data_IF_278205460671
#
_entry.id   IF_278205460671
#
_cell.length_a   1.000
_cell.length_b   1.000
_cell.length_c   1.000
_cell.angle_alpha   90.00
_cell.angle_beta   90.00
_cell.angle_gamma   90.00
#
_symmetry.space_group_name_H-M   'P 1'
#
loop_
_entity.id
_entity.type
_entity.pdbx_description
1 polymer ?
2 non-polymer ?
#
# COMPACT_ATOMS: atom_id res chain seq x y z
N UNK A 1 10.47 -5.13 -9.92
CA UNK A 1 10.86 -5.52 -8.54
C UNK A 1 12.34 -5.81 -8.43
N UNK A 2 13.15 -4.76 -8.52
CA UNK A 2 14.60 -4.92 -8.43
C UNK A 2 15.22 -3.83 -7.56
N UNK A 3 15.47 -2.67 -8.15
CA UNK A 3 16.06 -1.56 -7.41
C UNK A 3 15.19 -1.08 -6.27
N UNK A 4 14.09 -0.44 -6.61
CA UNK A 4 13.15 0.07 -5.62
C UNK A 4 11.84 0.49 -6.27
N UNK A 5 11.09 -0.50 -6.74
CA UNK A 5 9.80 -0.24 -7.38
C UNK A 5 8.89 0.59 -6.48
N UNK A 6 8.14 1.54 -7.08
CA UNK A 6 7.24 2.41 -6.33
C UNK A 6 5.87 1.78 -6.08
N UNK A 7 5.41 1.84 -4.84
CA UNK A 7 4.11 1.29 -4.47
C UNK A 7 3.19 2.38 -3.94
N UNK A 8 2.27 2.83 -4.78
CA UNK A 8 1.33 3.89 -4.39
C UNK A 8 0.19 3.36 -3.53
N UNK A 9 -0.16 4.12 -2.50
CA UNK A 9 -1.24 3.75 -1.60
C UNK A 9 -2.59 4.18 -2.17
N UNK A 10 -3.47 3.21 -2.38
CA UNK A 10 -4.78 3.49 -2.94
C UNK A 10 -5.67 4.25 -1.96
N UNK A 11 -5.33 4.18 -0.67
CA UNK A 11 -6.12 4.86 0.35
C UNK A 11 -5.65 6.29 0.59
N UNK A 12 -4.37 6.44 0.96
CA UNK A 12 -3.81 7.75 1.25
C UNK A 12 -3.18 8.38 0.02
N UNK A 13 -2.67 7.55 -0.89
CA UNK A 13 -2.04 8.07 -2.09
C UNK A 13 -0.52 8.09 -1.99
N UNK A 14 -0.01 8.05 -0.76
CA UNK A 14 1.44 8.06 -0.53
C UNK A 14 2.14 6.96 -1.31
N UNK A 15 3.24 7.31 -1.96
CA UNK A 15 4.02 6.35 -2.74
C UNK A 15 5.39 6.15 -2.13
N UNK A 16 5.87 4.92 -2.13
CA UNK A 16 7.19 4.62 -1.59
C UNK A 16 7.84 3.45 -2.28
N UNK A 17 8.98 3.02 -1.76
CA UNK A 17 9.70 1.88 -2.34
C UNK A 17 9.23 0.58 -1.70
N UNK A 18 9.13 -0.48 -2.50
CA UNK A 18 8.66 -1.78 -2.01
C UNK A 18 9.29 -2.15 -0.67
N UNK A 19 10.59 -1.91 -0.52
CA UNK A 19 11.28 -2.24 0.73
C UNK A 19 10.90 -1.30 1.88
N UNK A 20 10.05 -0.32 1.59
CA UNK A 20 9.61 0.64 2.60
C UNK A 20 8.13 0.50 2.89
N UNK A 21 7.36 0.04 1.90
CA UNK A 21 5.93 -0.13 2.04
C UNK A 21 5.58 -1.50 2.61
N UNK A 22 4.37 -1.62 3.16
CA UNK A 22 3.90 -2.87 3.75
C UNK A 22 4.21 -4.06 2.84
N UNK A 23 5.14 -4.91 3.30
CA UNK A 23 5.55 -6.08 2.53
C UNK A 23 4.39 -7.05 2.34
N UNK A 24 3.43 -7.03 3.28
CA UNK A 24 2.27 -7.91 3.20
C UNK A 24 1.60 -7.83 1.83
N UNK A 25 1.14 -6.64 1.47
CA UNK A 25 0.49 -6.43 0.19
C UNK A 25 1.28 -5.45 -0.68
N UNK A 26 1.80 -4.41 -0.05
CA UNK A 26 2.60 -3.39 -0.74
C UNK A 26 1.71 -2.34 -1.39
N UNK A 27 0.45 -2.69 -1.66
CA UNK A 27 -0.48 -1.77 -2.28
C UNK A 27 -0.82 -0.61 -1.35
N UNK A 28 -0.84 -0.90 -0.05
CA UNK A 28 -1.15 0.12 0.96
C UNK A 28 0.02 0.30 1.92
N UNK A 29 0.25 1.55 2.32
CA UNK A 29 1.35 1.89 3.23
C UNK A 29 1.15 1.28 4.63
N UNK A 30 -0.04 0.75 4.90
CA UNK A 30 -0.31 0.16 6.19
C UNK A 30 -1.39 -0.92 6.12
N UNK A 31 -1.36 -1.85 7.07
CA UNK A 31 -2.34 -2.92 7.12
C UNK A 31 -3.74 -2.35 7.32
N UNK A 32 -3.81 -1.26 8.08
CA UNK A 32 -5.08 -0.59 8.35
C UNK A 32 -5.71 -0.15 7.04
N UNK A 33 -4.90 0.42 6.15
CA UNK A 33 -5.39 0.88 4.85
C UNK A 33 -5.98 -0.29 4.08
N UNK A 34 -5.55 -1.51 4.40
CA UNK A 34 -6.04 -2.71 3.74
C UNK A 34 -7.41 -3.11 4.28
N UNK A 35 -7.52 -3.20 5.60
CA UNK A 35 -8.78 -3.55 6.24
C UNK A 35 -9.78 -2.42 6.08
N UNK A 36 -9.28 -1.22 5.79
CA UNK A 36 -10.14 -0.06 5.60
C UNK A 36 -10.70 -0.06 4.18
N UNK A 37 -9.81 -0.18 3.19
CA UNK A 37 -10.21 -0.21 1.80
C UNK A 37 -11.09 -1.43 1.50
N UNK A 38 -10.91 -2.48 2.30
CA UNK A 38 -11.68 -3.71 2.13
C UNK A 38 -12.99 -3.65 2.92
N UNK A 39 -12.90 -3.22 4.17
CA UNK A 39 -14.06 -3.14 5.04
C UNK A 39 -14.80 -1.80 4.89
N UNK A 40 -14.32 -0.93 4.01
CA UNK A 40 -14.96 0.37 3.82
C UNK A 40 -15.11 0.71 2.33
N UNK A 41 -14.69 -0.19 1.45
CA UNK A 41 -14.79 0.07 0.02
C UNK A 41 -14.58 -1.21 -0.80
N UNK A 42 -14.44 -1.03 -2.11
CA UNK A 42 -14.22 -2.15 -3.02
C UNK A 42 -13.67 -1.67 -4.35
N UNK A 43 -12.90 -2.53 -5.02
CA UNK A 43 -12.33 -2.19 -6.31
C UNK A 43 -12.28 -3.42 -7.22
X LIG B 1 -2.25 4.43 3.30
#
# INVERSE_FOLDING_TARGET
>A
GSGSEPAVCEMCGIVGTREAFFSKTKRFCSVSCSRSYSSNSKK
>B hetero
1 ZN ZN
#
